data_IF_429742080363
#
_entry.id   IF_429742080363
#
_cell.length_a   1.000
_cell.length_b   1.000
_cell.length_c   1.000
_cell.angle_alpha   90.00
_cell.angle_beta   90.00
_cell.angle_gamma   90.00
#
_symmetry.space_group_name_H-M   'P 1'
#
loop_
_entity.id
_entity.type
_entity.pdbx_description
1 polymer ?
#
# COMPACT_ATOMS: atom_id res chain seq x y z
N UNK A 1 20.87 22.00 -5.02
CA UNK A 1 20.45 21.28 -6.25
C UNK A 1 18.68 20.71 -5.80
N UNK A 2 17.75 20.64 -5.38
CA UNK A 2 16.55 19.92 -5.22
C UNK A 2 16.55 18.41 -5.08
N UNK A 3 17.35 17.77 -4.39
CA UNK A 3 17.16 16.41 -4.87
C UNK A 3 15.53 15.86 -4.45
N UNK A 4 15.23 15.21 -6.10
CA UNK A 4 13.64 14.98 -6.24
C UNK A 4 13.56 13.74 -5.51
N UNK A 5 13.01 13.99 -4.46
CA UNK A 5 12.53 12.73 -3.76
C UNK A 5 11.98 11.34 -4.46
N UNK A 6 11.90 10.91 -5.02
CA UNK A 6 11.22 10.00 -6.38
C UNK A 6 10.86 9.04 -5.29
N UNK A 7 9.41 9.78 -4.99
CA UNK A 7 7.83 8.93 -4.36
C UNK A 7 7.35 7.87 -5.27
N UNK A 8 8.56 6.81 -5.23
CA UNK A 8 7.79 5.84 -6.23
C UNK A 8 7.19 4.58 -5.02
N UNK A 9 5.91 3.98 -5.62
CA UNK A 9 6.01 3.06 -5.02
C UNK A 9 6.78 2.01 -5.29
N UNK A 10 6.73 1.21 -4.20
CA UNK A 10 7.93 -0.05 -4.60
C UNK A 10 6.97 -1.06 -4.37
N UNK A 11 5.83 -1.21 -4.38
CA UNK A 11 4.84 -2.16 -4.71
C UNK A 11 3.38 -1.66 -4.95
N UNK A 12 3.12 -1.89 -6.19
CA UNK A 12 1.78 -1.84 -6.29
C UNK A 12 0.79 -3.08 -6.25
N UNK A 13 -0.48 -3.24 -5.45
CA UNK A 13 -1.34 -4.34 -5.96
C UNK A 13 -2.44 -3.71 -5.93
N UNK A 14 -3.18 -4.79 -6.68
CA UNK A 14 -4.25 -4.11 -7.11
C UNK A 14 -5.32 -5.87 -7.01
N UNK A 15 -6.30 -5.30 -5.86
CA UNK A 15 -6.99 -6.76 -5.44
C UNK A 15 -8.69 -6.02 -6.14
N UNK A 16 -9.56 -7.37 -5.81
CA UNK A 16 -11.22 -7.04 -5.76
C UNK A 16 -11.16 -6.08 -4.87
N UNK A 17 -12.41 -5.63 -4.67
CA UNK A 17 -12.63 -4.85 -3.16
C UNK A 17 -13.57 -5.50 -2.36
N UNK A 18 -14.45 -6.57 -2.82
CA UNK A 18 -15.09 -7.53 -1.70
C UNK A 18 -14.38 -8.96 -1.35
N UNK A 19 -13.00 -8.95 -1.60
CA UNK A 19 -12.39 -9.63 -1.20
C UNK A 19 -12.27 -9.44 0.77
N UNK A 20 -12.45 -10.45 1.35
CA UNK A 20 -12.50 -10.87 2.88
C UNK A 20 -10.72 -10.36 3.27
N UNK A 21 -11.27 -9.37 4.76
CA UNK A 21 -10.37 -8.90 5.50
C UNK A 21 -8.99 -9.45 5.05
N UNK A 22 -9.32 -10.69 5.63
CA UNK A 22 -7.81 -11.65 6.12
C UNK A 22 -7.41 -12.09 4.76
N UNK A 23 -8.17 -11.53 4.08
CA UNK A 23 -7.07 -12.24 2.27
C UNK A 23 -6.63 -11.70 1.84
N UNK A 24 -7.32 -9.97 2.08
CA UNK A 24 -6.62 -8.79 1.68
C UNK A 24 -5.47 -8.50 2.33
N UNK A 25 -5.11 -9.18 4.11
CA UNK A 25 -4.02 -9.10 4.80
C UNK A 25 -2.85 -10.26 4.02
N UNK A 26 -3.40 -11.33 3.98
CA UNK A 26 -2.25 -12.04 3.47
C UNK A 26 -1.90 -12.16 1.87
N UNK A 27 -2.80 -11.54 1.02
CA UNK A 27 -2.14 -10.88 -0.24
C UNK A 27 -1.13 -9.40 -0.39
N UNK A 28 -1.61 -8.57 0.50
CA UNK A 28 -0.76 -7.84 0.99
C UNK A 28 0.78 -8.52 1.56
N UNK A 29 0.76 -9.43 2.58
CA UNK A 29 1.82 -9.90 2.89
C UNK A 29 2.91 -11.17 1.64
N UNK A 30 1.70 -11.36 1.27
CA UNK A 30 2.26 -12.49 -0.18
C UNK A 30 2.89 -11.74 -1.23
N UNK A 31 2.67 -10.28 -1.11
CA UNK A 31 2.95 -8.86 -2.45
C UNK A 31 4.23 -8.53 -2.21
N UNK A 32 4.80 -8.52 -0.49
CA UNK A 32 6.31 -8.28 0.30
C UNK A 32 5.69 -6.75 0.82
N UNK A 33 4.65 -6.77 1.23
CA UNK A 33 3.89 -4.94 1.90
C UNK A 33 4.47 -5.53 3.48
N UNK A 34 4.64 -5.06 4.57
CA UNK A 34 5.05 -5.38 5.39
C UNK A 34 3.48 -4.42 6.73
N UNK A 35 2.52 -5.61 6.62
CA UNK A 35 1.30 -5.25 7.49
C UNK A 35 0.80 -6.24 8.85
N UNK A 36 0.54 -5.68 9.35
CA UNK A 36 0.11 -6.39 11.09
C UNK A 36 -0.95 -6.97 10.28
N UNK A 37 -1.89 -7.12 11.25
CA UNK A 37 -2.77 -8.09 11.48
C UNK A 37 -4.11 -7.50 11.46
N UNK A 38 -3.54 -6.51 11.51
CA UNK A 38 -5.11 -5.63 10.65
C UNK A 38 -5.13 -4.46 9.26
N UNK A 39 -4.15 -4.80 9.03
CA UNK A 39 -3.84 -4.13 7.46
C UNK A 39 -3.14 -3.06 7.55
N UNK A 40 -2.39 -2.60 8.33
CA UNK A 40 -1.56 -1.45 8.91
C UNK A 40 -0.19 -1.54 8.76
N UNK A 41 0.55 -0.36 8.08
CA UNK A 41 1.50 -0.69 7.46
C UNK A 41 2.46 -0.77 8.79
N UNK A 42 3.51 -1.69 9.01
CA UNK A 42 4.30 -1.78 10.58
C UNK A 42 5.63 -1.34 9.85
N UNK A 43 5.92 -0.60 8.26
CA UNK A 43 7.16 -0.43 7.87
C UNK A 43 6.50 0.77 6.85
N UNK A 44 6.89 1.91 6.55
CA UNK A 44 7.09 2.54 4.82
C UNK A 44 5.10 3.10 5.26
N UNK A 45 4.95 3.29 4.38
CA UNK A 45 3.80 4.16 3.93
C UNK A 45 2.97 3.85 3.19
N UNK A 46 1.54 3.30 3.17
CA UNK A 46 0.64 2.16 2.28
C UNK A 46 -0.17 3.38 2.29
N UNK A 47 -0.43 3.34 1.13
CA UNK A 47 -1.38 4.54 0.42
C UNK A 47 -2.34 3.30 -0.13
N UNK A 48 -3.98 3.58 0.33
CA UNK A 48 -5.02 2.98 -0.57
C UNK A 48 -6.13 3.65 -1.30
N UNK A 49 -6.03 2.94 -2.74
CA UNK A 49 -7.26 3.99 -3.27
C UNK A 49 -8.23 3.07 -3.75
N UNK A 50 -9.45 2.98 -2.95
CA UNK A 50 -10.55 2.36 -3.25
C UNK A 50 -11.24 3.09 -4.38
N UNK A 51 -11.30 2.22 -5.46
CA UNK A 51 -12.01 2.14 -6.84
C UNK A 51 -13.00 2.32 -7.09
N UNK A 52 -13.85 3.66 -7.03
CA UNK A 52 -15.86 3.26 -7.07
C UNK A 52 -15.67 3.58 -8.46
N UNK A 53 -15.32 2.83 -9.68
CA UNK A 53 -15.36 2.65 -11.46
C UNK A 53 -16.21 1.69 -11.70
N UNK A 54 -17.77 1.30 -11.41
CA UNK A 54 -18.61 0.46 -12.34
C UNK A 54 -18.05 -0.51 -11.52
N UNK A 55 -18.82 -1.96 -12.61
CA UNK A 55 -18.90 -3.62 -12.27
C UNK A 55 -17.68 -3.72 -11.94
N UNK A 56 -16.56 -3.30 -11.31
CA UNK A 56 -15.20 -3.86 -10.88
C UNK A 56 -14.58 -3.15 -9.93
N UNK A 57 -15.45 -2.99 -8.63
CA UNK A 57 -14.75 -2.19 -7.39
C UNK A 57 -13.31 -2.56 -7.65
N UNK A 58 -12.20 -2.29 -7.12
CA UNK A 58 -10.90 -3.08 -6.42
C UNK A 58 -10.51 -1.60 -5.98
N UNK A 59 -9.60 -2.42 -5.09
CA UNK A 59 -8.49 -1.29 -4.58
C UNK A 59 -7.36 -1.46 -4.68
N UNK A 60 -6.04 -0.18 -5.22
CA UNK A 60 -5.14 -0.23 -5.34
C UNK A 60 -4.88 0.19 -3.57
N UNK A 61 -3.84 -0.91 -4.02
CA UNK A 61 -2.20 -0.75 -2.67
C UNK A 61 -0.97 -0.24 -3.44
N UNK A 62 -0.92 0.76 -2.35
CA UNK A 62 0.80 1.31 -2.80
C UNK A 62 1.65 1.50 -1.87
N UNK A 63 2.75 0.54 -1.48
CA UNK A 63 3.54 0.87 -0.66
C UNK A 63 4.60 1.65 -0.83
N UNK A 64 5.33 2.25 -0.18
CA UNK A 64 6.42 3.02 0.00
C UNK A 64 7.76 2.45 1.03
N UNK A 65 8.56 2.24 0.48
CA UNK A 65 9.55 1.78 1.65
C UNK A 65 10.26 2.96 2.71
N UNK A 66 9.93 4.01 2.05
CA UNK A 66 10.28 5.40 3.14
C UNK A 66 9.75 4.99 4.88
N UNK A 67 11.35 5.40 5.07
CA UNK A 67 10.86 5.26 6.47
C UNK A 67 9.83 6.53 7.00
N UNK A 68 9.16 5.86 8.14
CA UNK A 68 7.95 6.70 8.69
C UNK A 68 8.70 7.75 9.95
N UNK A 69 8.91 8.72 8.95
CA UNK A 69 10.13 9.80 9.81
C UNK A 69 11.36 9.62 9.33
N UNK A 70 11.77 10.59 8.16
CA UNK A 70 12.72 11.40 8.44
C UNK A 70 12.68 12.36 7.30
N UNK A 71 11.89 13.45 7.87
CA UNK A 71 12.33 14.87 6.85
C UNK A 71 12.97 15.36 7.88
N UNK A 72 14.74 14.88 7.42
CA UNK A 72 16.10 15.64 8.06
C UNK A 72 16.27 16.94 7.39
N UNK A 73 15.99 18.28 8.01
CA UNK A 73 16.94 18.88 7.77
C UNK A 73 16.93 20.25 7.32
#
# INVERSE_FOLDING_TARGET
>A
MPKRTIHNATITLKLPSDIAAGAEVDALRAAGIPVDALGQAEQGFLFVRLGDGGRSRTNIFRWFACEVGQASG
#
